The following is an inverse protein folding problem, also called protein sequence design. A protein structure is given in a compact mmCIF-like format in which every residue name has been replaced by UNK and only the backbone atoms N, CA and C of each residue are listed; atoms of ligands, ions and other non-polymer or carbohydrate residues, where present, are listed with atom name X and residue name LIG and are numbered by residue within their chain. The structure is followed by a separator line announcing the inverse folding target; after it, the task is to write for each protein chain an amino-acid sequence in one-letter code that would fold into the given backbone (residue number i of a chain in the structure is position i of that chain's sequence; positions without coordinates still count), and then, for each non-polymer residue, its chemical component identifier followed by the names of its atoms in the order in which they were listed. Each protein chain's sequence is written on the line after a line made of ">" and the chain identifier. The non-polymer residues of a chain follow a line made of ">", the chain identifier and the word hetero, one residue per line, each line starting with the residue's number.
data_IF_482992253980
#
_entry.id   IF_482992253980
#
_cell.length_a   1.000
_cell.length_b   1.000
_cell.length_c   1.000
_cell.angle_alpha   90.00
_cell.angle_beta   90.00
_cell.angle_gamma   90.00
#
_symmetry.space_group_name_H-M   'P 1'
#
loop_
_entity.id
_entity.type
_entity.pdbx_description
1 polymer ?
#
# COMPACT_ATOMS: atom_id res chain seq x y z
N UNK A 1 -68.35 17.67 -25.17
CA UNK A 1 -67.05 17.44 -25.90
C UNK A 1 -66.23 19.30 -26.20
N UNK A 2 -65.55 19.06 -25.55
CA UNK A 2 -64.51 20.48 -25.53
C UNK A 2 -63.01 20.14 -25.88
N UNK A 3 -63.13 20.56 -27.68
CA UNK A 3 -61.45 20.38 -27.75
C UNK A 3 -61.11 21.90 -28.44
N UNK A 4 -59.68 21.81 -27.32
CA UNK A 4 -58.75 22.14 -28.01
C UNK A 4 -58.53 23.47 -29.09
N UNK A 5 -57.95 24.25 -28.78
CA UNK A 5 -56.91 25.04 -29.05
C UNK A 5 -55.67 25.61 -28.60
N UNK A 6 -54.15 25.36 -28.37
CA UNK A 6 -53.55 25.78 -27.80
C UNK A 6 -53.12 27.52 -28.93
N UNK A 7 -52.21 27.95 -28.28
CA UNK A 7 -50.97 28.68 -28.60
C UNK A 7 -50.22 30.21 -27.80
N UNK A 8 -48.79 29.81 -27.60
CA UNK A 8 -47.85 31.01 -27.37
C UNK A 8 -47.52 31.07 -25.34
N UNK A 9 -46.18 31.06 -25.10
CA UNK A 9 -45.13 30.62 -25.86
C UNK A 9 -43.96 30.02 -24.55
N UNK A 10 -43.29 29.23 -24.81
CA UNK A 10 -42.67 28.62 -24.17
C UNK A 10 -40.94 29.89 -24.40
N UNK A 11 -40.38 30.46 -23.56
CA UNK A 11 -39.07 30.96 -23.93
C UNK A 11 -37.95 29.76 -23.13
N UNK A 12 -37.61 29.19 -23.56
CA UNK A 12 -36.30 28.05 -22.86
C UNK A 12 -35.21 28.63 -23.21
N UNK A 13 -34.33 29.61 -22.45
CA UNK A 13 -33.27 30.16 -22.33
C UNK A 13 -32.41 29.22 -22.55
N UNK A 14 -31.35 28.95 -23.95
CA UNK A 14 -30.47 27.73 -23.84
C UNK A 14 -29.38 28.27 -22.79
N UNK A 15 -29.05 27.99 -21.65
CA UNK A 15 -27.60 28.07 -21.17
C UNK A 15 -26.95 27.31 -21.88
N UNK A 16 -26.47 27.56 -23.11
CA UNK A 16 -24.92 27.15 -24.04
C UNK A 16 -24.31 27.23 -23.21
N UNK A 17 -23.48 27.43 -21.79
CA UNK A 17 -22.13 27.78 -21.53
C UNK A 17 -21.17 26.82 -21.53
N UNK A 18 -20.68 26.79 -22.44
CA UNK A 18 -18.95 26.90 -22.62
C UNK A 18 -18.40 25.33 -22.29
N UNK A 19 -18.64 24.12 -22.71
CA UNK A 19 -17.63 23.14 -22.64
C UNK A 19 -16.18 23.42 -22.50
N UNK A 20 -15.93 24.14 -24.01
CA UNK A 20 -14.46 24.69 -24.05
C UNK A 20 -13.51 25.36 -23.31
N UNK A 21 -14.80 26.32 -22.56
CA UNK A 21 -13.52 27.38 -21.36
C UNK A 21 -13.35 25.91 -20.13
N UNK A 22 -14.03 24.88 -19.84
CA UNK A 22 -13.38 23.79 -18.78
C UNK A 22 -12.24 23.76 -19.51
N UNK A 23 -12.17 23.07 -20.27
CA UNK A 23 -10.90 22.30 -20.94
C UNK A 23 -9.29 23.37 -21.14
N UNK A 24 -9.74 24.39 -21.81
CA UNK A 24 -8.78 25.99 -21.38
C UNK A 24 -8.03 26.04 -20.24
N UNK A 25 -8.99 25.81 -19.31
CA UNK A 25 -8.55 26.27 -17.73
C UNK A 25 -7.67 25.10 -16.94
N UNK A 26 -8.40 23.97 -17.57
CA UNK A 26 -7.79 22.50 -16.82
C UNK A 26 -6.01 22.33 -17.53
N UNK A 27 -5.72 22.62 -18.75
CA UNK A 27 -4.58 22.26 -19.42
C UNK A 27 -3.31 23.44 -18.64
N UNK A 28 -3.62 24.80 -18.52
CA UNK A 28 -2.85 25.57 -17.47
C UNK A 28 -2.63 25.37 -16.35
N UNK A 29 -3.16 24.36 -15.88
CA UNK A 29 -3.17 24.29 -13.87
C UNK A 29 -2.20 23.26 -13.63
N UNK A 30 -1.62 22.43 -14.76
CA UNK A 30 -0.61 21.46 -13.80
C UNK A 30 0.88 21.72 -14.80
N UNK A 31 1.62 23.06 -14.15
CA UNK A 31 3.02 22.93 -14.20
C UNK A 31 4.01 21.89 -14.45
N UNK A 32 3.80 20.36 -13.67
CA UNK A 32 5.00 19.85 -13.89
C UNK A 32 4.90 18.85 -15.45
N UNK A 33 3.13 18.27 -15.59
CA UNK A 33 3.52 17.69 -16.61
C UNK A 33 3.85 17.46 -17.71
N UNK A 34 3.73 18.79 -18.92
CA UNK A 34 5.01 19.00 -19.88
C UNK A 34 6.46 19.25 -20.17
N UNK A 35 6.97 19.32 -18.35
CA UNK A 35 8.16 19.43 -17.90
C UNK A 35 8.97 18.30 -18.01
N UNK A 36 7.77 16.86 -17.57
CA UNK A 36 8.62 15.53 -16.82
C UNK A 36 7.53 14.66 -18.03
N UNK A 37 7.07 14.49 -18.49
CA UNK A 37 6.26 13.86 -19.73
C UNK A 37 6.45 14.24 -20.96
N UNK A 38 8.05 13.12 -21.74
CA UNK A 38 7.79 13.31 -23.18
C UNK A 38 6.48 13.02 -23.93
N UNK A 39 7.07 13.42 -25.36
CA UNK A 39 6.09 12.80 -26.29
C UNK A 39 5.65 11.32 -26.73
N UNK A 40 6.44 10.57 -26.02
CA UNK A 40 5.88 8.75 -25.76
C UNK A 40 5.77 8.42 -24.50
N UNK A 41 4.80 9.23 -23.86
CA UNK A 41 4.74 8.79 -22.49
C UNK A 41 6.26 8.60 -21.59
N UNK A 42 7.33 8.96 -21.83
CA UNK A 42 8.09 8.43 -20.66
C UNK A 42 8.04 9.30 -19.64
N UNK A 43 8.02 9.35 -18.44
CA UNK A 43 8.15 9.85 -17.35
C UNK A 43 9.40 10.24 -16.61
N UNK A 44 9.87 11.19 -16.46
CA UNK A 44 10.83 11.43 -15.91
C UNK A 44 11.03 11.79 -14.30
N UNK A 45 11.78 11.42 -13.38
CA UNK A 45 11.94 11.68 -11.98
C UNK A 45 12.65 13.54 -12.01
N UNK A 46 11.29 14.12 -11.10
CA UNK A 46 11.92 15.40 -11.19
C UNK A 46 13.78 15.17 -10.03
N UNK A 47 14.12 16.12 -10.23
CA UNK A 47 15.36 16.28 -9.31
C UNK A 47 15.09 16.77 -8.21
N UNK A 48 14.63 18.44 -7.91
CA UNK A 48 13.94 18.32 -6.70
C UNK A 48 13.01 18.76 -6.45
N UNK A 49 12.01 17.56 -6.34
CA UNK A 49 10.83 17.68 -5.80
C UNK A 49 10.43 17.44 -4.46
N UNK A 50 11.86 17.30 -3.72
CA UNK A 50 11.95 17.28 -2.25
C UNK A 50 11.32 18.50 -1.62
N UNK A 51 12.00 19.49 -2.08
CA UNK A 51 12.60 20.95 -1.94
C UNK A 51 11.47 21.82 -2.64
N UNK A 52 10.70 21.71 -3.66
CA UNK A 52 10.14 22.67 -4.59
C UNK A 52 8.00 21.83 -4.06
N UNK A 53 8.49 20.74 -3.60
CA UNK A 53 6.88 20.47 -3.70
C UNK A 53 6.19 20.05 -2.62
N UNK A 54 4.95 20.25 -2.57
CA UNK A 54 4.23 20.31 -1.00
C UNK A 54 4.07 18.56 -0.90
N UNK A 55 4.85 18.45 0.24
CA UNK A 55 4.51 17.17 1.07
C UNK A 55 3.57 17.00 1.53
N UNK A 56 2.30 15.83 0.76
CA UNK A 56 0.91 15.53 0.95
C UNK A 56 0.86 14.90 2.36
N UNK A 57 1.41 14.06 2.36
CA UNK A 57 1.70 13.30 3.75
C UNK A 57 2.26 11.91 3.91
N UNK A 58 2.58 11.38 5.27
CA UNK A 58 3.59 9.88 5.27
C UNK A 58 2.75 9.00 5.46
N UNK A 59 3.09 7.69 5.51
CA UNK A 59 2.88 6.39 6.03
C UNK A 59 4.18 5.90 6.56
N UNK A 60 3.50 5.22 7.94
CA UNK A 60 4.89 4.17 8.60
C UNK A 60 4.06 2.70 8.03
N UNK A 61 5.23 2.18 7.30
CA UNK A 61 4.47 0.68 7.20
C UNK A 61 5.50 0.16 8.59
N UNK A 62 4.29 -0.56 8.93
CA UNK A 62 4.66 -1.45 10.39
C UNK A 62 5.65 -2.92 10.00
N UNK A 63 6.48 -3.55 10.64
CA UNK A 63 6.34 -4.74 10.76
C UNK A 63 6.92 -5.05 12.17
N UNK A 64 5.86 -5.75 12.86
CA UNK A 64 5.37 -6.19 14.06
C UNK A 64 4.93 -4.45 14.59
N UNK A 65 5.91 -4.07 15.82
CA UNK A 65 5.70 -2.67 16.45
C UNK A 65 6.40 -1.32 15.94
N UNK A 66 7.60 -1.91 14.97
CA UNK A 66 8.85 -1.13 14.23
C UNK A 66 8.10 -0.55 13.40
N UNK A 67 8.35 0.61 12.67
CA UNK A 67 8.09 0.65 11.33
C UNK A 67 9.27 0.48 10.41
N UNK A 68 8.98 -0.19 9.34
CA UNK A 68 10.40 -0.79 8.17
C UNK A 68 10.41 -0.09 7.36
N UNK A 69 8.87 0.89 6.82
CA UNK A 69 9.19 1.66 5.70
C UNK A 69 8.62 3.01 5.98
N UNK A 70 9.12 3.87 5.57
CA UNK A 70 8.33 5.49 5.80
C UNK A 70 8.14 5.69 4.18
N UNK A 71 6.85 5.93 3.29
CA UNK A 71 6.18 6.25 2.28
C UNK A 71 6.19 7.78 2.42
N UNK A 72 6.45 8.98 1.76
CA UNK A 72 6.37 10.36 1.52
C UNK A 72 5.72 10.26 0.23
N UNK A 73 4.60 11.14 0.32
CA UNK A 73 4.18 11.48 -0.80
C UNK A 73 4.09 12.80 -1.41
N UNK A 74 4.62 13.31 -2.44
CA UNK A 74 4.76 14.91 -2.76
C UNK A 74 4.08 14.90 -4.07
N UNK A 75 3.55 16.08 -4.51
CA UNK A 75 2.95 16.71 -5.90
C UNK A 75 2.68 18.28 -5.77
N UNK A 76 3.14 18.91 -6.65
CA UNK A 76 3.15 20.14 -7.12
C UNK A 76 2.14 20.82 -6.84
N UNK A 77 2.02 22.21 -6.31
CA UNK A 77 1.50 22.90 -5.27
C UNK A 77 -0.12 23.24 -5.98
N UNK A 78 0.36 23.39 -7.41
CA UNK A 78 -1.33 23.64 -7.91
C UNK A 78 -1.86 22.25 -8.08
N UNK A 79 -1.44 21.15 -8.09
CA UNK A 79 -2.14 19.83 -7.88
C UNK A 79 -3.29 19.97 -6.56
N UNK A 80 -2.22 20.52 -5.49
CA UNK A 80 -3.13 19.88 -4.49
C UNK A 80 -3.92 21.56 -4.02
N UNK A 81 -3.56 22.50 -4.52
CA UNK A 81 -4.41 23.73 -4.43
C UNK A 81 -6.11 23.35 -5.20
N UNK A 82 -6.07 22.40 -6.48
CA UNK A 82 -6.44 22.22 -7.24
C UNK A 82 -8.04 21.17 -6.87
N UNK A 83 -7.25 20.23 -6.12
CA UNK A 83 -7.91 18.93 -4.97
C UNK A 83 -8.78 19.48 -4.09
N UNK A 84 -7.89 20.67 -3.49
CA UNK A 84 -8.76 21.30 -2.28
C UNK A 84 -9.96 21.60 -2.55
N UNK A 85 -10.12 22.10 -4.18
CA UNK A 85 -11.14 23.34 -4.69
C UNK A 85 -12.11 22.21 -4.87
N UNK A 86 -11.92 21.49 -5.64
CA UNK A 86 -12.93 20.28 -7.04
C UNK A 86 -12.72 18.99 -6.04
N UNK A 87 -12.05 18.29 -5.04
CA UNK A 87 -11.99 17.35 -4.95
C UNK A 87 -11.54 15.88 -5.92
N UNK A 88 -10.71 16.41 -6.51
CA UNK A 88 -10.72 15.73 -7.87
C UNK A 88 -9.21 15.95 -8.31
N UNK A 89 -8.60 15.13 -8.86
CA UNK A 89 -7.08 15.44 -9.29
C UNK A 89 -7.08 16.05 -10.87
N UNK A 90 -6.48 16.99 -11.04
CA UNK A 90 -6.63 17.91 -12.74
C UNK A 90 -6.17 16.99 -13.39
N UNK A 91 -6.41 16.79 -14.79
CA UNK A 91 -5.77 15.78 -15.77
C UNK A 91 -4.03 16.33 -15.98
N UNK A 92 -3.26 15.35 -16.30
CA UNK A 92 -2.07 15.80 -16.18
C UNK A 92 -1.24 15.92 -14.62
N UNK A 93 -2.15 15.92 -13.29
CA UNK A 93 -1.00 15.97 -12.23
C UNK A 93 -0.48 14.32 -11.74
N UNK A 94 0.24 15.13 -11.36
CA UNK A 94 1.85 14.31 -10.80
C UNK A 94 2.04 14.20 -9.28
N UNK A 95 2.05 12.82 -8.75
CA UNK A 95 2.19 12.61 -7.66
C UNK A 95 3.49 11.76 -7.73
N UNK A 96 4.28 11.85 -6.81
CA UNK A 96 5.71 11.05 -6.20
C UNK A 96 5.64 10.76 -4.87
N UNK A 97 5.71 9.34 -4.99
CA UNK A 97 5.58 8.61 -3.70
C UNK A 97 7.24 8.51 -3.36
N UNK A 98 8.10 8.63 -2.82
CA UNK A 98 8.97 8.00 -2.10
C UNK A 98 9.29 7.05 -1.13
N UNK A 99 9.95 5.88 -0.83
CA UNK A 99 9.76 4.95 0.09
C UNK A 99 11.04 4.92 0.30
N UNK A 100 11.29 4.82 1.89
CA UNK A 100 12.29 4.88 2.70
C UNK A 100 12.35 3.73 3.08
N UNK A 101 13.62 3.48 3.66
CA UNK A 101 13.88 2.37 4.90
C UNK A 101 13.84 3.27 6.19
N UNK A 102 13.30 2.32 7.19
CA UNK A 102 13.48 3.37 8.53
C UNK A 102 14.29 2.48 9.83
N UNK A 103 14.37 3.48 10.74
CA UNK A 103 15.71 2.97 11.72
C UNK A 103 14.70 3.82 12.84
N UNK A 104 14.87 3.43 14.11
CA UNK A 104 14.05 3.94 15.23
C UNK A 104 14.97 3.77 16.23
N UNK A 105 15.01 4.38 17.63
CA UNK A 105 15.38 3.83 18.58
C UNK A 105 14.17 4.70 19.85
N UNK A 106 14.88 4.36 21.06
CA UNK A 106 14.32 5.23 22.39
C UNK A 106 14.53 6.85 22.62
N UNK A 107 13.66 7.55 22.38
CA UNK A 107 13.82 8.93 22.89
C UNK A 107 13.08 9.07 24.08
N UNK A 108 13.27 10.21 24.76
CA UNK A 108 12.19 10.87 25.84
C UNK A 108 11.14 11.11 25.57
N UNK A 109 10.78 10.84 24.40
CA UNK A 109 9.42 10.99 23.08
C UNK A 109 9.02 9.96 23.35
N UNK A 110 9.74 8.42 23.81
CA UNK A 110 8.95 7.88 23.56
C UNK A 110 9.80 6.95 22.24
N UNK A 111 9.44 5.73 21.52
CA UNK A 111 9.84 5.15 20.63
C UNK A 111 9.74 5.95 19.36
N UNK A 112 10.67 6.39 18.45
CA UNK A 112 10.39 7.25 17.78
C UNK A 112 11.14 6.38 16.12
N UNK A 113 11.38 6.37 15.16
CA UNK A 113 11.52 6.27 13.91
C UNK A 113 11.56 7.21 13.14
N UNK A 114 12.39 7.04 11.84
CA UNK A 114 12.73 8.35 11.02
C UNK A 114 13.32 7.55 10.01
N UNK A 115 13.43 8.17 8.48
CA UNK A 115 13.87 7.66 7.41
C UNK A 115 15.46 7.63 7.21
N UNK A 116 15.37 6.49 6.40
CA UNK A 116 16.84 6.15 5.81
C UNK A 116 17.03 6.38 4.57
N UNK A 117 17.83 5.23 4.09
CA UNK A 117 18.32 5.74 2.49
C UNK A 117 16.76 5.71 1.71
N UNK A 118 16.75 5.93 0.58
CA UNK A 118 15.41 6.01 -0.51
C UNK A 118 15.75 4.10 -0.74
N UNK A 119 14.80 3.80 -0.83
CA UNK A 119 14.24 2.11 -1.57
C UNK A 119 14.00 2.38 -3.17
N UNK A 120 13.24 3.18 -3.34
CA UNK A 120 12.64 3.14 -4.49
C UNK A 120 11.47 4.92 -4.93
N UNK A 121 11.70 5.00 -5.76
CA UNK A 121 10.74 6.45 -6.08
C UNK A 121 9.23 5.45 -6.81
N UNK A 122 8.16 6.33 -6.53
CA UNK A 122 7.00 5.90 -7.65
C UNK A 122 6.58 7.09 -8.00
N UNK A 123 5.90 6.74 -9.62
CA UNK A 123 5.45 8.55 -9.97
C UNK A 123 4.31 8.01 -10.56
N UNK A 124 3.22 9.04 -10.41
CA UNK A 124 1.71 8.76 -11.14
C UNK A 124 1.42 10.41 -11.69
N UNK A 125 0.90 9.72 -13.25
CA UNK A 125 0.22 11.13 -13.32
C UNK A 125 -0.96 11.20 -14.36
N UNK A 126 -1.68 11.70 -13.88
CA UNK A 126 -3.19 11.50 -14.14
C UNK A 126 -3.80 11.94 -15.71
N UNK A 127 -4.29 11.00 -16.68
CA UNK A 127 -4.48 11.21 -18.12
C UNK A 127 -5.94 10.66 -18.24
N UNK A 128 -6.66 11.81 -18.20
CA UNK A 128 -8.47 11.56 -18.67
C UNK A 128 -8.47 11.27 -19.97
N UNK A 129 -7.36 11.87 -21.08
CA UNK A 129 -7.48 11.83 -22.31
C UNK A 129 -6.89 10.62 -22.93
N UNK A 130 -6.25 9.60 -22.28
CA UNK A 130 -5.89 8.39 -23.06
C UNK A 130 -4.73 8.62 -23.84
N UNK A 131 -3.62 9.45 -23.46
CA UNK A 131 -2.87 10.24 -24.41
C UNK A 131 -1.77 9.10 -24.71
N UNK A 132 -1.46 8.33 -24.55
CA UNK A 132 -0.86 7.12 -24.56
C UNK A 132 -1.33 5.38 -24.56
N UNK A 133 -2.09 5.58 -25.25
CA UNK A 133 -3.38 4.34 -25.44
C UNK A 133 -1.91 2.98 -25.76
N UNK A 134 -0.99 3.03 -26.29
CA UNK A 134 0.06 1.84 -26.62
C UNK A 134 1.28 1.85 -25.70
N UNK A 135 0.78 2.23 -24.64
CA UNK A 135 2.31 2.85 -23.93
C UNK A 135 1.99 1.66 -22.48
N UNK A 136 2.66 0.62 -22.72
CA UNK A 136 2.21 -0.10 -21.52
C UNK A 136 2.43 0.16 -20.14
N UNK A 137 3.03 1.28 -19.54
CA UNK A 137 3.15 1.76 -18.21
C UNK A 137 1.86 3.04 -18.33
N UNK A 138 0.97 3.25 -19.38
CA UNK A 138 -0.51 3.84 -18.97
C UNK A 138 -1.56 3.20 -18.96
N UNK A 139 -2.64 3.40 -18.46
CA UNK A 139 -3.95 2.62 -18.09
C UNK A 139 -4.62 3.29 -16.91
N UNK A 140 -5.60 2.55 -17.25
CA UNK A 140 -6.74 3.51 -15.84
C UNK A 140 -7.04 4.73 -15.60
N UNK A 141 -6.51 5.85 -16.50
CA UNK A 141 -6.73 7.22 -16.45
C UNK A 141 -5.57 7.51 -15.41
N UNK A 142 -4.06 6.88 -15.86
CA UNK A 142 -3.18 7.18 -15.08
C UNK A 142 -1.46 6.47 -16.07
N UNK A 143 -0.60 6.90 -15.62
CA UNK A 143 0.25 6.75 -15.86
C UNK A 143 1.09 6.35 -14.57
N UNK A 144 2.62 5.96 -15.17
CA UNK A 144 2.68 5.06 -13.55
C UNK A 144 4.76 4.75 -14.07
N UNK A 145 5.79 5.26 -13.12
CA UNK A 145 6.85 5.14 -13.15
C UNK A 145 7.16 4.32 -11.98
N UNK A 146 8.73 3.47 -12.05
CA UNK A 146 9.34 3.58 -10.84
C UNK A 146 10.96 3.48 -11.17
N UNK A 147 11.47 4.45 -10.10
CA UNK A 147 12.64 4.25 -10.13
C UNK A 147 13.53 3.85 -9.20
N UNK A 148 14.48 3.13 -8.91
CA UNK A 148 15.05 2.63 -7.97
C UNK A 148 15.87 3.78 -7.25
N UNK A 149 16.19 3.39 -5.95
CA UNK A 149 16.68 4.44 -4.94
C UNK A 149 17.99 4.71 -5.13
N UNK A 150 18.85 4.03 -5.41
CA UNK A 150 20.40 3.68 -5.81
C UNK A 150 20.47 4.49 -6.61
N UNK A 151 20.00 4.82 -8.23
CA UNK A 151 20.33 6.17 -9.13
C UNK A 151 18.89 5.93 -9.93
N UNK A 152 18.46 7.34 -9.72
CA UNK A 152 17.97 8.46 -9.79
C UNK A 152 17.54 8.41 -11.70
N UNK A 153 18.31 7.95 -12.29
CA UNK A 153 17.90 7.50 -13.71
C UNK A 153 17.46 6.68 -13.98
N UNK A 154 17.28 5.98 -13.78
CA UNK A 154 16.52 4.03 -13.53
C UNK A 154 15.63 4.07 -13.40
N UNK A 155 14.26 4.18 -14.90
CA UNK A 155 13.24 3.58 -14.34
C UNK A 155 12.84 1.93 -14.74
N UNK A 156 12.62 1.29 -13.96
CA UNK A 156 12.02 -0.16 -13.98
C UNK A 156 10.84 -0.80 -14.37
N UNK A 157 9.87 -0.30 -14.07
CA UNK A 157 8.64 -0.70 -14.57
C UNK A 157 8.16 -0.75 -15.88
N UNK A 158 7.77 -2.37 -16.33
CA UNK A 158 7.71 -2.30 -17.35
C UNK A 158 6.11 -2.38 -17.58
N UNK A 159 5.22 -2.53 -16.67
CA UNK A 159 3.51 -2.84 -17.02
C UNK A 159 3.42 -2.48 -15.81
N UNK A 160 2.24 -1.64 -15.89
CA UNK A 160 1.54 -0.91 -14.67
C UNK A 160 0.35 -2.08 -13.95
N UNK A 161 -0.10 -3.15 -14.97
CA UNK A 161 -0.80 -3.58 -14.46
C UNK A 161 0.05 -4.34 -13.48
N UNK A 162 1.18 -5.29 -13.79
CA UNK A 162 1.73 -6.45 -13.13
C UNK A 162 2.50 -5.86 -12.04
N UNK A 163 3.57 -4.48 -12.36
CA UNK A 163 4.41 -3.89 -11.01
C UNK A 163 3.13 -2.52 -10.57
N UNK A 164 2.05 -2.35 -10.44
CA UNK A 164 1.62 -0.95 -10.40
C UNK A 164 0.38 -1.26 -9.32
N UNK A 165 -0.94 -2.42 -9.98
CA UNK A 165 -2.23 -2.56 -10.27
C UNK A 165 -2.74 -3.20 -8.57
N UNK A 166 -1.60 -3.79 -8.14
CA UNK A 166 -1.54 -5.06 -7.43
C UNK A 166 -2.12 -4.05 -6.17
N UNK A 167 -1.55 -2.91 -5.64
CA UNK A 167 -1.13 -2.01 -4.31
C UNK A 167 -2.24 -1.21 -4.41
N UNK A 168 -2.87 -0.50 -5.66
CA UNK A 168 -3.79 0.31 -6.17
C UNK A 168 -5.32 0.04 -6.12
N UNK A 169 -5.82 -1.17 -6.47
CA UNK A 169 -7.19 -2.35 -6.83
C UNK A 169 -7.73 -2.21 -5.40
N UNK A 170 -6.79 -1.63 -4.49
CA UNK A 170 -8.02 -1.72 -2.64
C UNK A 170 -8.24 -0.29 -3.18
N UNK A 171 -8.25 0.67 -3.59
CA UNK A 171 -8.54 1.97 -3.59
C UNK A 171 -8.74 2.57 -5.07
N UNK A 172 -9.54 1.18 -6.17
CA UNK A 172 -9.41 1.66 -7.42
C UNK A 172 -11.03 2.96 -7.21
N UNK A 173 -11.57 2.72 -6.34
CA UNK A 173 -12.93 3.37 -6.16
C UNK A 173 -12.27 4.71 -5.83
N UNK A 174 -11.52 5.23 -5.46
CA UNK A 174 -10.53 6.30 -5.01
C UNK A 174 -10.20 7.21 -5.49
N UNK A 175 -10.27 6.91 -6.97
CA UNK A 175 -9.42 7.10 -8.24
C UNK A 175 -7.93 6.98 -7.93
N UNK A 176 -7.79 5.58 -7.82
CA UNK A 176 -6.33 4.94 -7.66
C UNK A 176 -5.46 5.43 -6.40
N UNK A 177 -6.14 6.43 -5.95
CA UNK A 177 -5.04 6.98 -4.68
C UNK A 177 -5.64 6.89 -3.02
N UNK A 178 -4.63 6.70 -2.43
CA UNK A 178 -4.76 6.37 -0.96
C UNK A 178 -5.05 8.33 -0.04
N UNK A 179 -6.14 9.16 -0.79
CA UNK A 179 -6.42 10.11 -0.49
C UNK A 179 -6.11 10.51 1.01
N UNK A 180 -6.66 9.42 1.52
CA UNK A 180 -6.99 9.57 3.28
C UNK A 180 -6.06 9.61 4.26
N UNK A 181 -4.28 9.40 3.41
CA UNK A 181 -3.18 9.62 4.28
C UNK A 181 -2.66 11.16 3.64
N UNK A 182 -3.35 11.98 3.18
CA UNK A 182 -3.20 13.23 2.57
C UNK A 182 -3.82 14.27 3.07
N UNK A 183 -3.41 14.62 4.81
CA UNK A 183 -3.79 15.69 5.19
C UNK A 183 -3.88 17.23 4.81
N UNK A 184 -3.17 17.19 3.73
CA UNK A 184 -3.29 18.75 3.04
C UNK A 184 -4.35 19.11 1.60
N UNK A 185 -4.90 17.59 1.65
CA UNK A 185 -6.11 17.61 0.70
C UNK A 185 -7.24 18.33 1.67
N UNK A 186 -7.75 18.58 2.27
CA UNK A 186 -8.53 18.81 3.28
C UNK A 186 -9.60 17.60 3.33
N UNK A 187 -11.26 17.52 3.44
CA UNK A 187 -12.05 16.70 4.26
C UNK A 187 -11.96 15.52 3.14
N UNK A 188 -10.90 14.76 3.60
CA UNK A 188 -11.03 13.40 2.73
C UNK A 188 -11.49 12.23 3.71
N UNK A 189 -12.08 12.35 4.81
CA UNK A 189 -11.79 11.56 5.96
C UNK A 189 -13.25 10.43 5.18
N UNK A 190 -14.31 10.90 4.31
CA UNK A 190 -15.13 10.00 3.83
C UNK A 190 -14.87 9.34 2.99
N UNK A 191 -12.99 9.19 2.40
CA UNK A 191 -12.54 7.75 1.65
C UNK A 191 -11.50 7.02 2.44
N UNK A 192 -11.95 7.18 3.84
CA UNK A 192 -10.84 6.42 4.27
C UNK A 192 -11.71 5.32 4.74
N UNK A 193 -11.16 3.93 4.97
CA UNK A 193 -11.50 2.60 5.61
C UNK A 193 -12.02 3.15 6.78
N UNK A 194 -13.27 1.99 7.38
CA UNK A 194 -13.50 2.70 8.69
C UNK A 194 -12.43 2.28 9.90
N UNK A 195 -12.15 3.03 10.42
CA UNK A 195 -10.91 3.31 11.07
C UNK A 195 -10.73 2.27 12.32
N UNK A 196 -9.51 1.69 12.60
CA UNK A 196 -8.95 1.22 14.17
C UNK A 196 -9.37 2.79 14.83
N UNK A 197 -9.28 3.11 15.78
CA UNK A 197 -8.92 4.27 16.32
C UNK A 197 -7.49 4.45 16.80
N UNK A 198 -7.67 5.77 16.29
CA UNK A 198 -6.43 6.65 15.92
C UNK A 198 -5.69 6.22 17.53
N UNK A 199 -4.22 5.54 17.67
CA UNK A 199 -3.84 6.18 19.15
C UNK A 199 -3.69 7.11 19.47
N UNK A 200 -4.56 7.56 20.27
CA UNK A 200 -4.80 8.92 21.09
C UNK A 200 -2.67 9.27 21.69
N UNK A 201 -2.76 10.62 21.22
CA UNK A 201 -0.86 11.21 21.73
C UNK A 201 -0.98 11.63 23.15
N UNK A 202 -1.80 11.32 23.93
CA UNK A 202 -1.88 11.43 25.04
C UNK A 202 -1.41 10.23 26.04
N UNK A 203 -1.69 8.89 25.29
CA UNK A 203 -0.67 7.64 25.63
C UNK A 203 0.63 6.61 25.45
N UNK A 204 1.52 8.27 24.28
CA UNK A 204 2.59 7.70 23.25
C UNK A 204 3.92 8.01 25.10
N UNK A 205 3.24 8.22 25.98
CA UNK A 205 3.93 8.58 27.26
C UNK A 205 4.52 6.54 27.64
N UNK A 206 3.63 5.54 27.56
CA UNK A 206 4.34 4.24 28.11
C UNK A 206 3.45 3.00 27.06
N UNK A 207 4.58 2.92 26.42
CA UNK A 207 4.69 1.26 26.24
C UNK A 207 5.65 0.45 25.09
N UNK A 208 6.59 0.01 26.01
CA UNK A 208 7.19 -1.46 25.46
C UNK A 208 6.47 -2.86 25.77
N UNK A 209 6.60 -3.25 25.04
CA UNK A 209 6.05 -4.70 25.21
C UNK A 209 4.49 -5.46 24.92
N UNK A 210 4.61 -6.35 23.47
CA UNK A 210 3.36 -7.31 23.80
C UNK A 210 2.57 -7.75 24.82
N UNK A 211 1.91 -7.45 25.05
CA UNK A 211 1.31 -7.64 26.61
C UNK A 211 0.99 -8.98 26.54
N UNK A 212 1.19 -9.53 27.98
CA UNK A 212 1.14 -10.87 28.74
C UNK A 212 0.05 -11.60 28.19
N UNK A 213 -1.33 -11.01 28.18
CA UNK A 213 -2.16 -11.33 27.62
C UNK A 213 -2.55 -12.06 26.05
N UNK A 214 -1.60 -11.14 25.39
CA UNK A 214 -1.33 -11.50 23.90
C UNK A 214 -0.78 -12.81 23.75
N UNK A 215 0.27 -12.72 24.51
CA UNK A 215 1.29 -13.95 24.77
C UNK A 215 0.59 -15.14 24.87
N UNK A 216 -0.29 -15.16 26.08
CA UNK A 216 -0.72 -16.30 26.54
C UNK A 216 -1.86 -16.88 26.01
N UNK A 217 -2.02 -16.06 24.80
CA UNK A 217 -3.27 -16.19 24.02
C UNK A 217 -2.70 -16.73 22.35
N UNK A 218 -1.36 -16.82 22.69
CA UNK A 218 -0.73 -17.10 21.41
C UNK A 218 0.08 -19.04 21.74
N UNK A 219 0.63 -18.78 22.93
CA UNK A 219 1.24 -19.64 23.33
C UNK A 219 -0.55 -21.06 23.68
N UNK A 220 -1.90 -20.22 23.86
CA UNK A 220 -3.14 -21.46 23.59
C UNK A 220 -3.27 -21.51 22.38
N UNK A 221 -3.21 -20.85 21.54
CA UNK A 221 -3.36 -21.65 20.30
C UNK A 221 -1.97 -22.23 19.12
N UNK A 222 -1.01 -21.84 19.84
CA UNK A 222 0.01 -22.50 19.65
C UNK A 222 -0.16 -24.37 19.59
N UNK A 223 -0.66 -24.81 20.56
CA UNK A 223 -1.31 -26.15 21.10
C UNK A 223 -1.47 -26.58 20.06
N UNK A 224 -2.23 -26.38 18.82
CA UNK A 224 -2.83 -26.88 17.95
C UNK A 224 -1.96 -27.19 16.80
N UNK A 225 -0.60 -26.88 17.25
CA UNK A 225 0.54 -26.66 16.25
C UNK A 225 1.28 -27.48 16.97
N UNK A 226 1.52 -27.83 18.14
CA UNK A 226 2.63 -28.34 19.33
C UNK A 226 2.55 -30.00 18.69
N UNK A 227 1.55 -30.30 18.20
CA UNK A 227 1.40 -31.91 17.47
C UNK A 227 2.65 -32.35 16.29
N UNK A 228 2.80 -31.53 15.58
CA UNK A 228 3.71 -31.66 14.72
C UNK A 228 4.70 -30.73 14.57
N UNK A 229 4.96 -29.92 15.25
CA UNK A 229 5.91 -28.76 15.11
C UNK A 229 7.22 -29.48 16.85
N UNK A 230 7.97 -28.82 16.76
CA UNK A 230 8.68 -28.30 17.62
C UNK A 230 8.92 -26.85 18.17
N UNK A 231 9.56 -26.25 19.05
CA UNK A 231 10.04 -24.85 19.65
C UNK A 231 11.33 -25.08 20.20
N UNK A 232 11.88 -26.77 19.71
CA UNK A 232 13.53 -26.77 20.25
C UNK A 232 14.30 -26.65 19.09
N UNK A 233 15.32 -25.64 18.57
CA UNK A 233 15.91 -25.93 17.35
C UNK A 233 16.74 -27.17 16.81
N UNK A 234 16.45 -27.29 15.23
CA UNK A 234 16.80 -29.02 15.31
C UNK A 234 15.65 -29.86 15.41
N UNK A 235 15.04 -29.71 16.62
CA UNK A 235 14.14 -30.82 16.92
C UNK A 235 12.78 -31.09 15.72
N UNK A 236 13.00 -31.49 14.46
CA UNK A 236 11.73 -32.08 13.73
C UNK A 236 10.83 -33.17 14.18
N UNK A 237 9.59 -32.87 13.63
CA UNK A 237 8.56 -33.66 13.90
C UNK A 237 7.96 -34.15 12.52
N UNK A 238 6.48 -34.43 12.42
CA UNK A 238 5.42 -34.42 11.29
C UNK A 238 5.49 -32.71 10.52
N UNK A 239 6.26 -31.74 11.18
CA UNK A 239 6.54 -30.50 10.56
C UNK A 239 8.05 -30.26 10.87
N UNK A 240 8.68 -29.33 10.43
CA UNK A 240 9.89 -28.60 10.79
C UNK A 240 9.70 -27.99 12.27
N UNK A 241 10.93 -27.57 13.12
CA UNK A 241 11.01 -27.03 14.24
C UNK A 241 10.51 -25.33 13.75
N UNK A 242 9.89 -24.60 15.02
CA UNK A 242 9.86 -23.44 14.54
C UNK A 242 10.54 -22.70 15.07
N UNK A 243 11.27 -22.84 16.46
CA UNK A 243 12.55 -21.87 16.92
C UNK A 243 12.82 -21.58 15.53
N UNK A 244 13.26 -19.71 15.69
CA UNK A 244 13.83 -18.66 14.83
C UNK A 244 13.20 -18.99 13.42
N UNK A 245 11.79 -19.29 13.31
CA UNK A 245 11.02 -19.57 12.63
C UNK A 245 10.77 -17.91 11.58
N UNK A 246 10.53 -16.89 12.02
CA UNK A 246 10.94 -15.14 11.65
C UNK A 246 12.17 -15.36 11.14
N UNK A 247 12.17 -14.56 9.62
CA UNK A 247 12.94 -14.65 8.44
C UNK A 247 13.63 -15.07 8.29
N UNK A 248 13.20 -16.58 8.14
CA UNK A 248 13.65 -17.90 8.16
C UNK A 248 12.81 -17.99 6.26
N UNK A 249 13.49 -18.24 5.25
CA UNK A 249 12.84 -18.97 3.68
C UNK A 249 11.98 -19.76 4.47
N UNK A 250 11.05 -20.12 3.66
CA UNK A 250 10.15 -21.42 3.62
C UNK A 250 10.66 -22.45 2.68
N UNK A 251 10.54 -23.52 3.63
CA UNK A 251 11.63 -24.29 3.38
C UNK A 251 12.93 -24.71 3.66
N UNK A 252 13.49 -23.74 4.51
CA UNK A 252 14.83 -23.28 4.27
C UNK A 252 15.01 -24.24 6.24
N UNK A 253 14.44 -24.93 6.56
CA UNK A 253 14.64 -25.41 8.02
C UNK A 253 15.61 -26.41 7.96
N UNK A 254 16.94 -26.14 8.10
CA UNK A 254 18.01 -27.38 7.83
C UNK A 254 17.62 -28.52 8.67
N UNK A 255 18.14 -29.92 8.00
CA UNK A 255 17.79 -31.24 8.29
C UNK A 255 16.23 -31.66 8.22
N UNK A 256 15.37 -30.67 7.27
CA UNK A 256 13.78 -31.33 7.45
C UNK A 256 13.65 -31.74 5.85
N UNK A 257 12.54 -32.68 5.83
CA UNK A 257 12.30 -33.05 4.47
C UNK A 257 11.32 -32.16 3.91
N UNK A 258 11.20 -31.21 3.32
CA UNK A 258 10.15 -30.35 2.76
C UNK A 258 9.40 -31.40 2.12
N UNK A 259 8.34 -30.52 1.35
CA UNK A 259 7.53 -30.87 -0.51
C UNK A 259 8.51 -29.67 -1.19
N UNK A 260 8.26 -30.15 -2.50
CA UNK A 260 8.94 -29.67 -3.43
C UNK A 260 8.45 -28.09 -3.92
N UNK A 261 7.22 -27.99 -3.25
CA UNK A 261 6.24 -26.40 -2.91
C UNK A 261 6.85 -25.65 -2.14
N UNK A 262 7.43 -26.36 -0.75
CA UNK A 262 8.43 -25.38 0.25
C UNK A 262 9.28 -25.15 0.00
N UNK A 263 10.25 -26.42 -0.88
CA UNK A 263 11.39 -25.70 -1.30
C UNK A 263 12.05 -24.92 -1.89
N UNK A 264 10.90 -24.40 -3.22
CA UNK A 264 10.98 -23.77 -4.58
C UNK A 264 9.64 -22.46 -4.55
N UNK A 265 9.45 -22.61 -3.07
CA UNK A 265 9.21 -20.67 -2.81
C UNK A 265 9.94 -19.88 -2.30
N UNK A 266 9.81 -18.81 -2.28
CA UNK A 266 10.24 -17.63 -2.11
C UNK A 266 9.95 -17.21 -0.73
N UNK A 267 8.91 -17.48 -0.10
CA UNK A 267 8.43 -16.53 0.68
C UNK A 267 9.66 -16.79 1.80
N UNK A 268 9.91 -15.82 3.03
CA UNK A 268 9.98 -15.19 3.89
C UNK A 268 9.16 -15.52 5.04
N UNK A 269 9.38 -15.83 6.01
CA UNK A 269 8.44 -15.51 7.12
C UNK A 269 8.69 -14.56 8.13
N UNK A 270 7.55 -14.13 8.09
CA UNK A 270 7.22 -12.71 8.95
C UNK A 270 5.93 -12.89 9.14
N UNK A 271 5.51 -11.47 9.97
CA UNK A 271 4.11 -11.40 10.39
C UNK A 271 3.30 -11.37 9.34
N UNK A 272 3.68 -10.66 8.22
CA UNK A 272 2.28 -11.19 7.25
C UNK A 272 2.43 -11.60 6.39
N UNK A 273 3.18 -13.01 6.25
CA UNK A 273 3.19 -14.08 5.22
C UNK A 273 2.70 -15.47 6.34
N UNK A 274 3.43 -15.54 7.92
CA UNK A 274 2.47 -16.11 8.77
C UNK A 274 1.40 -15.75 8.96
N UNK A 275 0.48 -14.33 8.73
CA UNK A 275 -0.84 -14.55 8.77
C UNK A 275 -1.35 -14.85 7.52
N UNK A 276 -1.08 -14.39 6.71
CA UNK A 276 -1.67 -15.48 5.36
C UNK A 276 -1.26 -16.63 5.00
N UNK A 277 -0.31 -17.08 5.26
CA UNK A 277 -0.25 -18.80 5.44
C UNK A 277 -1.16 -19.66 6.48
N UNK A 278 -1.20 -18.97 7.62
CA UNK A 278 -2.02 -19.93 8.85
C UNK A 278 -3.52 -19.52 8.29
N UNK A 279 -4.38 -18.60 7.82
CA UNK A 279 -5.77 -17.79 6.63
C UNK A 279 -6.22 -19.43 6.22
N UNK A 280 -4.77 -19.87 5.49
CA UNK A 280 -5.30 -20.75 4.18
C UNK A 280 -4.06 -20.99 3.47
N UNK A 281 -3.87 -22.20 4.92
CA UNK A 281 -2.59 -22.99 4.72
C UNK A 281 -2.55 -24.03 3.57
N UNK A 282 -3.53 -24.41 2.77
CA UNK A 282 -3.36 -25.40 1.37
C UNK A 282 -2.63 -24.27 0.25
N UNK A 283 -3.83 -23.08 0.17
CA UNK A 283 -3.87 -22.28 -0.99
C UNK A 283 -2.28 -21.11 -0.81
N UNK A 284 -1.99 -20.89 0.05
CA UNK A 284 -0.90 -19.82 0.30
C UNK A 284 0.60 -20.38 -0.56
N UNK A 285 0.50 -21.40 -0.09
CA UNK A 285 1.59 -22.50 -0.95
C UNK A 285 1.37 -23.58 -1.23
N UNK A 286 0.72 -23.54 -2.70
CA UNK A 286 0.16 -24.83 -2.86
C UNK A 286 0.59 -26.15 -3.66
N UNK A 287 0.17 -27.11 -2.94
CA UNK A 287 1.60 -28.07 -2.72
C UNK A 287 1.96 -28.60 -1.20
N UNK A 288 1.96 -27.60 -0.89
CA UNK A 288 2.62 -27.91 0.34
C UNK A 288 2.06 -28.82 1.44
N UNK A 289 2.87 -30.06 2.23
CA UNK A 289 2.27 -30.87 2.94
C UNK A 289 1.82 -30.64 3.95
N UNK A 290 1.59 -29.33 4.80
CA UNK A 290 0.84 -29.13 6.44
C UNK A 290 -0.72 -28.33 5.37
N UNK A 291 -0.66 -28.19 4.54
CA UNK A 291 -2.31 -28.18 3.94
C UNK A 291 -3.34 -29.75 3.79
N UNK A 292 -2.28 -30.42 4.00
CA UNK A 292 -3.09 -31.54 4.08
C UNK A 292 -3.66 -32.34 5.54
N UNK A 293 -3.10 -31.40 5.90
CA UNK A 293 -3.14 -31.90 8.27
C UNK A 293 -3.79 -30.89 8.54
N UNK A 294 -3.87 -29.07 8.21
CA UNK A 294 -4.56 -28.15 9.09
C UNK A 294 -5.23 -27.10 8.17
N UNK A 295 -6.05 -27.98 7.04
CA UNK A 295 -6.49 -27.04 5.90
C UNK A 295 -7.72 -25.76 6.69
N UNK A 296 -8.11 -26.20 8.15
CA UNK A 296 -8.83 -25.29 8.00
C UNK A 296 -8.11 -24.19 8.91
N UNK A 297 -6.50 -23.58 8.83
CA UNK A 297 -6.17 -22.68 9.61
C UNK A 297 -6.58 -22.09 10.79
N UNK A 298 -6.42 -20.97 10.89
CA UNK A 298 -6.61 -20.12 12.33
C UNK A 298 -7.53 -18.93 11.59
N UNK A 299 -8.77 -19.57 11.85
CA UNK A 299 -9.62 -18.56 11.16
C UNK A 299 -9.49 -16.91 11.28
N UNK A 300 -9.95 -16.53 12.93
CA UNK A 300 -9.69 -15.86 14.08
C UNK A 300 -8.44 -14.63 13.32
N UNK A 301 -8.94 -13.43 13.24
CA UNK A 301 -7.26 -13.16 12.90
C UNK A 301 -6.90 -12.41 14.10
N UNK A 302 -7.13 -12.02 15.39
CA UNK A 302 -6.54 -12.08 16.49
C UNK A 302 -5.89 -13.52 17.53
N UNK A 303 -6.32 -14.57 16.97
CA UNK A 303 -5.69 -15.54 17.32
C UNK A 303 -4.54 -16.15 16.18
N UNK A 304 -4.48 -15.58 15.23
CA UNK A 304 -3.38 -15.88 14.04
C UNK A 304 -2.32 -15.01 14.76
N UNK A 305 -2.78 -12.81 15.12
CA UNK A 305 -1.94 -12.05 15.50
C UNK A 305 -1.17 -12.56 16.89
N UNK A 306 -1.86 -13.39 17.76
CA UNK A 306 -1.22 -13.62 18.93
C UNK A 306 -0.41 -14.97 18.84
N UNK A 307 -1.06 -15.94 17.67
CA UNK A 307 0.20 -17.06 17.93
C UNK A 307 1.68 -16.60 17.07
N UNK A 308 1.39 -15.84 16.07
CA UNK A 308 2.50 -15.01 15.45
C UNK A 308 3.16 -14.25 16.98
N UNK A 309 2.63 -13.59 16.98
CA UNK A 309 3.69 -12.79 18.32
C UNK A 309 4.31 -13.94 19.28
N UNK A 310 3.66 -15.11 19.54
CA UNK A 310 3.97 -15.65 20.56
C UNK A 310 5.40 -16.30 19.21
N UNK A 311 5.42 -16.80 19.11
CA UNK A 311 6.56 -17.62 17.45
C UNK A 311 7.88 -16.54 17.32
N UNK A 312 7.87 -15.16 17.32
CA UNK A 312 8.15 -14.32 17.31
C UNK A 312 9.22 -14.55 18.47
N UNK A 313 8.99 -14.82 19.87
CA UNK A 313 9.82 -15.21 20.72
C UNK A 313 10.57 -16.30 21.11
N UNK A 314 9.90 -17.13 20.14
CA UNK A 314 10.89 -18.64 20.20
C UNK A 314 12.00 -18.96 19.36
#
# INVERSE_FOLDING_TARGET
>A
MKMLRSIGGKLALAAALSIAAIQGAQADIVSAYGKYVDDKGNIALPENFLLEWVHMGSWAVLEGDKASGLHNVYAPRDVVEYYQKNQAFPDGAMMIKEVRGARGSTHTTGEAFWAQDVAVWFIMVKDTQNRFPDNALWGEGWGWAMYEGKDRTKQVATDYESDCLGCHVPVQDNDWTYVYGYPVLGDVSKYAPKAEPAADKAEAASMSEVDEATLKRGEKVFRRCKACHSLDAGKHRTGPSLAGVFGRKAGGAEGYKYSDAMLNSDVIWDATTLDVHLKDVPNFIPGNKMGKVFAGGVKKGEDRLAVIEFLRTQ
#
